data_IF_069604536792
#
_entry.id   IF_069604536792
#
_cell.length_a   1.000
_cell.length_b   1.000
_cell.length_c   1.000
_cell.angle_alpha   90.00
_cell.angle_beta   90.00
_cell.angle_gamma   90.00
#
_symmetry.space_group_name_H-M   'P 1'
#
loop_
_entity.id
_entity.type
_entity.pdbx_description
1 polymer ?
#
# COMPACT_ATOMS: atom_id res chain seq x y z
N UNK A 1 -23.99 1.07 2.67
CA UNK A 1 -23.00 0.06 2.71
C UNK A 1 -22.72 -0.94 1.74
N UNK A 2 -21.87 -1.11 0.66
CA UNK A 2 -21.81 -1.63 -0.09
C UNK A 2 -20.92 -3.03 0.67
N UNK A 3 -21.68 -4.20 0.62
CA UNK A 3 -20.97 -5.16 1.11
C UNK A 3 -19.81 -5.64 0.18
N UNK A 4 -18.54 -5.65 1.06
CA UNK A 4 -17.60 -5.84 -0.11
C UNK A 4 -17.36 -7.07 0.49
N UNK A 5 -18.09 -8.30 0.87
CA UNK A 5 -17.96 -9.55 1.08
C UNK A 5 -18.36 -10.46 -0.41
N UNK A 6 -18.82 -10.18 -0.58
CA UNK A 6 -19.47 -10.55 -2.41
C UNK A 6 -17.83 -10.32 -3.59
N UNK A 7 -17.20 -9.13 -3.47
CA UNK A 7 -15.98 -9.42 -4.56
C UNK A 7 -14.79 -9.62 -4.00
N UNK A 8 -14.68 -10.50 -3.29
CA UNK A 8 -13.33 -11.44 -2.81
C UNK A 8 -13.15 -12.32 -3.92
N UNK A 9 -14.49 -12.89 -4.69
CA UNK A 9 -13.81 -13.47 -6.09
C UNK A 9 -13.27 -13.38 -7.37
N UNK A 10 -13.72 -11.85 -7.36
CA UNK A 10 -13.16 -11.26 -9.05
C UNK A 10 -11.93 -10.46 -8.11
N UNK A 11 -11.67 -9.70 -7.44
CA UNK A 11 -10.12 -9.33 -7.24
C UNK A 11 -8.77 -10.29 -7.22
N UNK A 12 -9.38 -11.34 -6.71
CA UNK A 12 -8.37 -12.32 -6.73
C UNK A 12 -8.08 -12.72 -8.22
N UNK A 13 -8.79 -12.87 -9.37
CA UNK A 13 -8.67 -11.98 -10.91
C UNK A 13 -7.70 -11.44 -11.63
N UNK A 14 -7.93 -10.39 -10.78
CA UNK A 14 -7.24 -9.02 -11.13
C UNK A 14 -5.89 -8.81 -10.74
N UNK A 15 -4.97 -9.89 -9.61
CA UNK A 15 -3.92 -9.39 -9.02
C UNK A 15 -2.96 -10.98 -9.92
N UNK A 16 -1.90 -10.74 -10.51
CA UNK A 16 -0.90 -11.61 -10.54
C UNK A 16 -0.26 -11.78 -9.73
N UNK A 17 0.47 -13.32 -9.89
CA UNK A 17 1.11 -14.30 -9.28
C UNK A 17 2.41 -13.07 -8.40
N UNK A 18 2.89 -12.14 -9.08
CA UNK A 18 3.94 -11.85 -8.31
C UNK A 18 3.38 -10.91 -8.16
N UNK A 19 2.78 -10.16 -7.96
CA UNK A 19 1.53 -8.86 -7.35
C UNK A 19 1.00 -9.65 -6.14
N UNK A 20 0.68 -11.17 -5.81
CA UNK A 20 0.71 -11.92 -4.89
C UNK A 20 1.95 -12.42 -3.66
N UNK A 21 2.92 -12.59 -4.74
CA UNK A 21 4.24 -12.56 -3.76
C UNK A 21 4.72 -11.54 -2.97
N UNK A 22 4.67 -10.59 -3.88
CA UNK A 22 5.09 -9.13 -3.41
C UNK A 22 4.20 -8.61 -1.84
N UNK A 23 2.57 -9.23 -2.13
CA UNK A 23 1.64 -9.10 -0.93
C UNK A 23 2.35 -9.96 0.41
N UNK A 24 2.48 -11.02 -0.22
CA UNK A 24 3.05 -12.07 0.86
C UNK A 24 4.64 -11.15 1.84
N UNK A 25 5.59 -10.24 0.53
CA UNK A 25 6.48 -10.07 1.31
C UNK A 25 5.84 -8.84 2.13
N UNK A 26 5.47 -8.05 1.64
CA UNK A 26 4.48 -6.85 2.75
C UNK A 26 4.19 -7.29 3.29
N UNK A 27 3.14 -8.33 3.85
CA UNK A 27 2.38 -8.70 5.11
C UNK A 27 3.73 -9.40 6.22
N UNK A 28 5.08 -9.82 5.35
CA UNK A 28 5.99 -10.11 6.19
C UNK A 28 6.70 -8.99 7.31
N UNK A 29 6.42 -8.07 6.43
CA UNK A 29 7.27 -6.06 6.54
C UNK A 29 6.08 -5.86 7.58
N UNK A 30 4.76 -5.79 7.28
CA UNK A 30 4.00 -5.65 8.26
C UNK A 30 3.66 -6.36 9.45
N UNK A 31 3.85 -7.52 9.89
CA UNK A 31 4.66 -8.40 10.67
C UNK A 31 5.79 -7.38 11.65
N UNK A 32 6.69 -7.31 11.32
CA UNK A 32 8.03 -7.00 11.68
C UNK A 32 7.96 -5.27 12.04
N UNK A 33 7.06 -5.08 11.96
CA UNK A 33 6.62 -3.16 12.32
C UNK A 33 5.74 -3.21 13.40
N UNK A 34 5.02 -4.83 13.94
CA UNK A 34 4.27 -4.82 15.03
C UNK A 34 5.29 -4.99 16.31
N UNK A 35 6.67 -6.14 15.95
CA UNK A 35 7.81 -5.78 16.37
C UNK A 35 8.34 -4.50 17.28
N UNK A 36 8.73 -4.08 16.04
CA UNK A 36 8.67 -2.83 16.28
C UNK A 36 8.42 -1.92 16.85
N UNK A 37 6.72 -2.11 16.92
CA UNK A 37 5.69 -1.26 17.87
C UNK A 37 5.57 0.25 16.98
N UNK A 38 5.53 -0.50 15.89
CA UNK A 38 4.86 0.53 14.47
C UNK A 38 3.50 -0.30 14.23
N UNK A 39 2.63 0.29 13.77
CA UNK A 39 1.36 0.25 12.72
C UNK A 39 1.75 -0.69 11.91
N UNK A 40 1.50 -1.97 11.79
CA UNK A 40 1.49 -2.71 11.05
C UNK A 40 1.47 -3.03 9.40
N UNK A 41 2.10 -1.93 8.91
CA UNK A 41 1.73 -1.76 7.45
C UNK A 41 3.45 -2.22 6.43
N UNK A 42 3.35 -2.75 5.73
CA UNK A 42 4.32 -2.82 4.80
C UNK A 42 3.74 -2.11 3.08
N UNK A 43 5.20 -2.46 2.70
CA UNK A 43 4.78 -1.97 1.41
C UNK A 43 6.19 -2.23 0.07
N UNK A 44 5.57 -2.74 -0.80
CA UNK A 44 6.82 -3.15 -1.76
C UNK A 44 6.47 -2.57 -3.30
N UNK A 45 7.32 -2.03 -3.59
CA UNK A 45 7.30 -1.78 -5.22
C UNK A 45 8.21 -2.36 -6.04
N UNK A 46 7.50 -2.82 -7.34
CA UNK A 46 7.77 -3.92 -8.90
C UNK A 46 7.90 -2.71 -9.50
N UNK A 47 9.01 -3.75 -10.25
CA UNK A 47 9.22 -3.11 -11.61
C UNK A 47 9.61 -4.38 -12.91
N UNK A 48 9.03 -4.64 -13.30
CA UNK A 48 9.21 -5.78 -15.18
C UNK A 48 9.41 -7.33 -13.83
N UNK A 49 8.20 -6.75 -13.22
CA UNK A 49 7.98 -7.85 -12.34
C UNK A 49 9.08 -8.91 -11.12
N UNK A 50 9.88 -7.61 -10.73
CA UNK A 50 10.73 -7.42 -9.61
C UNK A 50 10.60 -6.54 -8.20
N UNK A 51 11.13 -7.14 -7.57
CA UNK A 51 11.23 -6.24 -6.01
C UNK A 51 12.22 -5.38 -6.43
N UNK A 52 11.86 -3.90 -6.19
CA UNK A 52 13.08 -2.64 -6.50
C UNK A 52 13.07 -1.76 -5.05
N UNK A 53 12.08 -1.94 -4.20
CA UNK A 53 11.97 -1.43 -3.15
C UNK A 53 10.73 -2.17 -2.37
N UNK A 54 11.18 -1.95 -0.35
CA UNK A 54 10.12 -2.93 0.21
C UNK A 54 10.77 -2.19 1.80
N UNK A 55 9.44 -1.46 2.18
CA UNK A 55 9.39 -1.18 3.31
C UNK A 55 8.40 -1.35 4.45
N UNK A 56 8.61 -1.10 5.59
CA UNK A 56 7.51 -1.17 6.59
C UNK A 56 7.53 0.22 7.38
N UNK A 57 6.20 0.45 8.17
CA UNK A 57 6.01 1.75 8.85
C UNK A 57 7.46 1.97 9.65
N UNK A 58 7.45 3.45 9.67
CA UNK A 58 8.73 3.66 10.43
C UNK A 58 8.59 5.22 11.24
N UNK A 59 7.62 5.11 11.61
CA UNK A 59 6.94 6.73 12.03
C UNK A 59 7.12 7.13 13.32
N UNK A 60 7.13 5.95 14.35
CA UNK A 60 7.85 6.35 16.04
C UNK A 60 9.14 5.75 15.92
N UNK A 61 9.87 4.99 14.98
CA UNK A 61 11.03 4.64 14.94
C UNK A 61 11.87 5.89 14.84
N UNK A 62 12.02 6.64 13.32
CA UNK A 62 12.48 7.34 12.85
C UNK A 62 12.07 9.06 13.24
N UNK A 63 10.96 8.92 14.24
CA UNK A 63 10.27 10.12 14.95
C UNK A 63 10.06 11.57 13.33
N UNK A 64 9.68 10.63 12.57
CA UNK A 64 8.98 10.91 11.23
C UNK A 64 7.61 10.76 10.92
N UNK A 65 6.99 12.22 10.92
CA UNK A 65 5.20 11.74 10.47
C UNK A 65 4.82 11.42 9.29
N UNK A 66 5.80 11.14 8.45
CA UNK A 66 5.97 11.09 6.79
C UNK A 66 6.43 9.70 6.89
N UNK A 67 6.64 8.78 7.55
CA UNK A 67 7.68 7.58 7.21
C UNK A 67 6.50 6.60 7.33
N UNK A 68 5.74 6.34 6.49
CA UNK A 68 4.92 5.45 6.15
C UNK A 68 5.20 4.39 5.02
N UNK A 69 5.28 3.00 5.40
CA UNK A 69 5.70 2.18 4.37
C UNK A 69 5.70 2.88 3.08
N UNK A 70 4.49 3.17 2.28
CA UNK A 70 4.24 3.50 1.18
C UNK A 70 5.38 5.12 0.79
N UNK A 71 5.26 5.82 1.16
CA UNK A 71 6.30 6.73 0.66
C UNK A 71 7.60 6.05 1.34
N UNK A 72 8.45 5.59 2.27
CA UNK A 72 9.67 4.93 2.36
C UNK A 72 10.08 4.26 1.27
N UNK A 73 8.86 3.49 0.41
CA UNK A 73 9.25 2.60 -0.19
C UNK A 73 9.26 3.14 -2.00
N UNK A 74 8.41 4.17 -1.92
CA UNK A 74 8.50 5.00 -3.35
C UNK A 74 10.16 5.67 -3.27
N UNK A 75 10.36 6.44 -2.13
CA UNK A 75 11.29 7.39 -2.26
C UNK A 75 12.69 6.20 -2.56
N UNK A 76 12.81 4.95 -1.85
CA UNK A 76 13.86 3.74 -1.84
C UNK A 76 13.58 3.67 -3.80
N UNK A 77 12.62 3.29 -4.42
CA UNK A 77 12.47 2.68 -5.68
C UNK A 77 12.92 3.98 -6.68
N UNK A 78 12.71 5.22 -6.37
CA UNK A 78 13.25 6.43 -6.72
C UNK A 78 14.60 6.71 -6.90
N UNK A 79 15.04 6.34 -5.93
CA UNK A 79 17.01 5.90 -6.03
C UNK A 79 17.32 5.00 -6.57
N UNK A 80 16.27 3.57 -6.72
CA UNK A 80 17.05 2.23 -7.43
C UNK A 80 16.77 2.64 -9.06
N UNK A 81 15.83 3.18 -9.30
CA UNK A 81 15.53 3.86 -10.63
C UNK A 81 16.45 4.97 -10.68
N UNK A 82 17.12 5.45 -10.14
CA UNK A 82 17.75 7.35 -10.72
C UNK A 82 16.71 8.27 -11.16
N UNK A 83 14.84 8.08 -10.89
CA UNK A 83 14.36 8.79 -11.39
C UNK A 83 13.29 9.28 -10.44
N UNK A 84 12.97 10.35 -10.26
CA UNK A 84 11.18 10.35 -9.21
C UNK A 84 10.20 9.64 -9.98
N UNK A 85 10.38 9.61 -11.48
CA UNK A 85 8.85 9.30 -12.31
C UNK A 85 9.29 7.98 -12.13
N UNK A 86 8.42 6.90 -11.64
CA UNK A 86 7.80 5.78 -11.09
C UNK A 86 6.78 4.82 -12.50
N UNK A 87 6.96 5.67 -13.21
CA UNK A 87 6.54 5.25 -14.58
C UNK A 87 6.81 3.26 -14.71
N UNK A 88 5.63 2.64 -15.08
CA UNK A 88 5.62 1.23 -15.37
C UNK A 88 5.96 0.58 -13.74
N UNK A 89 5.95 1.05 -13.38
CA UNK A 89 6.23 0.39 -11.06
C UNK A 89 4.65 0.22 -10.71
N UNK A 90 5.08 -0.81 -10.09
CA UNK A 90 3.37 -1.20 -9.26
C UNK A 90 3.92 -1.12 -7.80
N UNK A 91 2.82 -0.48 -6.65
CA UNK A 91 3.21 -0.54 -5.60
C UNK A 91 2.01 -1.27 -5.23
N UNK A 92 2.79 -2.16 -4.16
CA UNK A 92 1.84 -3.11 -3.15
C UNK A 92 1.39 -2.84 -1.94
N UNK A 93 1.22 -2.61 -1.10
CA UNK A 93 0.80 -2.07 0.37
C UNK A 93 -0.54 -2.98 0.76
N UNK A 94 -0.31 -3.17 2.52
CA UNK A 94 -1.47 -4.06 2.70
C UNK A 94 -2.64 -2.99 3.79
N UNK A 95 -2.26 -2.07 3.82
CA UNK A 95 -3.41 -1.36 3.98
C UNK A 95 -3.48 -0.05 3.07
N UNK A 96 -4.92 -0.18 2.31
CA UNK A 96 -5.24 1.00 1.52
C UNK A 96 -4.61 2.77 1.95
N UNK A 97 -4.16 3.34 0.69
CA UNK A 97 -3.38 4.61 1.18
C UNK A 97 -3.63 5.69 1.50
N UNK A 98 -2.68 6.43 2.88
CA UNK A 98 -3.60 7.56 3.63
C UNK A 98 -4.22 9.04 2.09
N UNK A 99 -4.37 9.80 2.43
CA UNK A 99 -3.78 11.34 1.70
C UNK A 99 -2.54 11.65 1.37
N UNK A 100 -1.78 11.75 2.07
CA UNK A 100 -0.76 11.96 2.49
C UNK A 100 0.31 10.92 1.53
N UNK A 101 -0.04 9.83 1.40
CA UNK A 101 0.50 8.40 0.55
C UNK A 101 -0.09 8.29 -1.10
N UNK A 102 -1.33 8.59 -0.91
CA UNK A 102 -1.90 8.74 -2.35
C UNK A 102 -1.72 9.88 -3.11
N UNK A 103 -1.27 10.93 -2.62
CA UNK A 103 -0.69 12.17 -3.01
C UNK A 103 0.73 11.83 -3.40
N UNK A 104 1.81 11.09 -2.89
CA UNK A 104 2.82 10.84 -3.23
C UNK A 104 3.04 9.54 -4.29
N UNK A 105 1.89 8.82 -4.06
CA UNK A 105 1.62 7.70 -5.41
C UNK A 105 1.47 8.58 -6.54
N UNK A 106 0.67 9.68 -6.63
CA UNK A 106 0.28 10.51 -7.67
C UNK A 106 1.64 10.93 -8.18
N UNK A 107 2.12 12.01 -7.60
CA UNK A 107 3.48 12.40 -7.70
C UNK A 107 4.70 12.00 -8.13
N UNK A 108 4.73 11.01 -7.92
CA UNK A 108 5.96 9.53 -8.54
C UNK A 108 5.43 9.09 -9.88
N UNK A 109 4.51 9.35 -10.11
CA UNK A 109 3.70 8.36 -11.57
C UNK A 109 3.47 6.93 -11.28
N UNK A 110 3.46 6.54 -10.31
CA UNK A 110 3.70 5.11 -10.30
C UNK A 110 1.76 4.60 -11.05
N UNK A 111 2.50 3.21 -12.03
CA UNK A 111 1.24 3.32 -12.75
C UNK A 111 0.23 2.24 -12.46
N UNK A 112 -0.13 1.22 -11.39
CA UNK A 112 -0.29 0.85 -11.03
C UNK A 112 -0.59 0.37 -9.26
N UNK A 113 -1.50 0.22 -8.32
CA UNK A 113 -1.75 0.07 -6.90
C UNK A 113 -2.36 -0.77 -6.78
N UNK A 114 -1.86 -2.14 -5.95
CA UNK A 114 -2.32 -3.16 -5.28
C UNK A 114 -2.91 -3.00 -3.86
N UNK A 115 -3.78 -3.06 -3.46
CA UNK A 115 -3.36 -2.92 -1.83
C UNK A 115 -4.63 -4.15 -1.03
N UNK A 116 -4.87 -4.26 0.57
CA UNK A 116 -5.12 -5.38 1.14
C UNK A 116 -6.20 -4.50 1.69
N UNK A 117 -6.28 -4.81 2.94
CA UNK A 117 -7.69 -3.89 3.81
C UNK A 117 -7.45 -2.65 3.43
N UNK A 118 -9.31 -2.20 3.16
CA UNK A 118 -9.58 -1.44 3.17
C UNK A 118 -9.64 -0.27 4.42
N UNK A 119 -9.27 1.21 4.67
CA UNK A 119 -9.01 1.96 5.38
C UNK A 119 -10.34 3.07 5.75
N UNK A 120 -11.31 2.74 6.55
CA UNK A 120 -12.57 3.19 6.41
C UNK A 120 -12.07 5.04 6.90
N UNK A 121 -11.34 5.12 8.10
CA UNK A 121 -10.87 6.07 8.62
C UNK A 121 -9.52 7.55 7.86
N UNK A 122 -9.21 6.82 6.95
CA UNK A 122 -7.84 7.33 6.10
C UNK A 122 -8.45 6.86 4.53
N UNK A 123 -8.81 5.79 4.13
CA UNK A 123 -8.87 5.48 2.92
C UNK A 123 -8.79 6.36 1.45
N UNK A 124 -7.79 6.51 0.85
CA UNK A 124 -8.25 7.95 -0.07
C UNK A 124 -7.79 7.42 -1.46
N UNK A 125 -7.95 6.06 -1.52
CA UNK A 125 -8.01 4.95 -3.09
C UNK A 125 -9.19 4.50 -3.60
N UNK A 126 -10.26 4.62 -2.52
CA UNK A 126 -11.56 4.35 -3.13
C UNK A 126 -12.62 4.72 -1.62
N UNK A 127 -11.73 4.68 -0.69
CA UNK A 127 -13.04 4.45 0.56
C UNK A 127 -13.95 5.85 0.99
N UNK A 128 -12.88 6.62 1.67
CA UNK A 128 -13.48 8.32 2.05
C UNK A 128 -12.80 9.19 0.84
N UNK A 129 -12.26 9.13 0.01
CA UNK A 129 -11.56 9.82 -1.47
C UNK A 129 -10.46 8.66 -2.86
N UNK A 130 -11.23 9.26 -3.54
CA UNK A 130 -10.42 8.40 -4.86
C UNK A 130 -9.73 9.44 -5.55
N UNK A 131 -8.69 9.44 -5.01
CA UNK A 131 -7.52 10.60 -5.61
C UNK A 131 -6.83 9.83 -7.26
N UNK A 132 -7.09 8.28 -7.00
CA UNK A 132 -6.53 7.79 -8.28
C UNK A 132 -6.90 7.84 -9.14
N UNK A 133 -8.48 8.39 -9.48
CA UNK A 133 -9.18 8.43 -10.43
C UNK A 133 -9.68 9.68 -10.87
N UNK A 134 -9.39 10.82 -9.93
CA UNK A 134 -10.09 12.31 -10.27
C UNK A 134 -9.37 12.56 -11.33
N UNK A 135 -10.84 12.80 -12.27
CA UNK A 135 -10.34 14.12 -13.54
C UNK A 135 -9.82 15.13 -13.49
N UNK A 136 -9.11 15.73 -12.17
CA UNK A 136 -8.98 16.85 -11.85
C UNK A 136 -7.37 16.91 -11.81
N UNK A 137 -6.35 16.03 -11.95
CA UNK A 137 -5.93 15.17 -11.99
C UNK A 137 -5.17 15.39 -12.91
N UNK A 138 -3.56 15.27 -12.95
CA UNK A 138 -2.80 15.11 -13.75
C UNK A 138 -2.01 13.85 -14.27
N UNK A 139 -2.93 12.72 -13.30
CA UNK A 139 -2.03 11.36 -13.33
C UNK A 139 -3.66 10.24 -13.13
N UNK A 140 -3.78 9.21 -13.78
CA UNK A 140 -4.22 8.25 -13.20
C UNK A 140 -3.94 6.84 -13.04
N UNK A 141 -3.79 6.31 -11.77
CA UNK A 141 -3.77 4.91 -11.24
C UNK A 141 -4.34 3.96 -11.31
N UNK A 142 -4.01 2.76 -11.99
CA UNK A 142 -4.82 1.85 -11.71
C UNK A 142 -4.88 0.76 -10.37
N UNK A 143 -5.84 1.11 -9.78
CA UNK A 143 -6.38 0.27 -8.57
C UNK A 143 -6.73 -0.82 -8.20
N UNK A 144 -6.27 -1.94 -7.87
CA UNK A 144 -7.09 -3.23 -7.28
C UNK A 144 -6.69 -3.05 -6.25
N UNK A 145 -7.87 -3.94 -5.28
CA UNK A 145 -7.75 -4.16 -3.44
C UNK A 145 -8.31 -5.33 -3.38
N UNK A 146 -8.34 -5.36 -2.03
CA UNK A 146 -8.52 -6.51 -1.25
C UNK A 146 -7.66 -7.93 -1.49
N UNK A 147 -6.16 -7.73 -1.93
CA UNK A 147 -5.32 -8.22 -1.87
C UNK A 147 -4.63 -8.80 -0.75
N UNK A 148 -5.06 -10.09 -0.16
CA UNK A 148 -4.99 -10.56 1.05
C UNK A 148 -5.51 -9.85 2.43
N UNK A 149 -6.51 -9.03 2.63
CA UNK A 149 -7.26 -8.11 2.75
C UNK A 149 -7.75 -8.43 4.20
N UNK A 150 -7.85 -10.06 4.34
CA UNK A 150 -8.17 -10.28 5.79
C UNK A 150 -7.17 -10.27 6.84
N UNK A 151 -5.74 -11.39 6.55
CA UNK A 151 -4.54 -11.35 7.08
C UNK A 151 -4.64 -9.47 7.60
N UNK A 152 -4.28 -8.68 6.63
CA UNK A 152 -4.14 -7.62 6.59
C UNK A 152 -4.70 -6.59 7.69
N UNK A 153 -5.99 -7.17 7.65
CA UNK A 153 -7.12 -6.65 9.01
C UNK A 153 -6.94 -7.44 10.28
N UNK A 154 -6.40 -8.47 10.06
CA UNK A 154 -6.50 -9.15 11.21
C UNK A 154 -4.99 -8.34 12.01
N UNK A 155 -3.92 -8.40 11.42
CA UNK A 155 -2.58 -7.75 12.12
C UNK A 155 -3.07 -6.63 12.79
N UNK A 156 -3.62 -5.69 12.02
CA UNK A 156 -4.35 -4.05 12.39
C UNK A 156 -5.50 -4.17 13.80
N UNK A 157 -6.07 -5.51 13.94
CA UNK A 157 -7.08 -5.32 14.72
C UNK A 157 -6.34 -6.02 16.04
N UNK A 158 -5.47 -6.86 15.70
CA UNK A 158 -4.22 -7.11 17.26
C UNK A 158 -4.20 -6.15 17.61
N UNK A 159 -3.04 -5.78 16.91
CA UNK A 159 -1.93 -4.26 17.25
C UNK A 159 -3.11 -3.25 17.86
N UNK A 160 -4.38 -3.00 17.59
CA UNK A 160 -4.71 -1.43 18.23
C UNK A 160 -5.36 -2.48 19.39
N UNK A 161 -5.84 -3.89 19.58
CA UNK A 161 -6.37 -4.38 20.99
C UNK A 161 -5.44 -4.61 21.74
N UNK A 162 -4.03 -4.64 21.54
CA UNK A 162 -3.25 -5.00 22.62
C UNK A 162 -2.57 -3.37 22.97
N UNK A 163 -3.00 -2.58 22.35
CA UNK A 163 -2.71 -1.12 22.55
C UNK A 163 -4.29 -0.02 23.41
N UNK A 164 -4.98 -0.68 24.27
CA UNK A 164 -6.34 -0.34 25.00
C UNK A 164 -5.70 -1.42 25.85
#
# INVERSE_FOLDING_TARGET
WRDWSSDVCSSDLMVSAVERDAMNIALGLASEAVVAGEVPVGAVVLRDGRVIAQRRNEREQSNDPTAHAEVLALRDAAQVVGSWNLSGCTLVVTLEPCPMCAGAILNSRVSRLVFGAADPKAGSTGTLYNLMSDPRLNHEVDVVHGCRAEESRELLTRFFADKR
#
